data_IF_238298203260
#
_entry.id   IF_238298203260
#
_cell.length_a   1.000
_cell.length_b   1.000
_cell.length_c   1.000
_cell.angle_alpha   90.00
_cell.angle_beta   90.00
_cell.angle_gamma   90.00
#
_symmetry.space_group_name_H-M   'P 1'
#
loop_
_entity.id
_entity.type
_entity.pdbx_description
1 polymer ?
#
# COMPACT_ATOMS: atom_id res chain seq x y z
N UNK A 1 29.11 -26.89 -22.39
CA UNK A 1 27.80 -26.92 -21.94
C UNK A 1 27.46 -25.59 -21.13
N UNK A 2 27.37 -25.05 -21.88
CA UNK A 2 27.46 -23.63 -21.48
C UNK A 2 25.62 -23.66 -21.07
N UNK A 3 25.24 -23.32 -19.20
CA UNK A 3 24.08 -23.26 -18.72
C UNK A 3 23.24 -21.67 -19.41
N UNK A 4 22.12 -21.68 -20.08
CA UNK A 4 21.65 -20.46 -20.15
C UNK A 4 21.00 -19.81 -18.93
N UNK A 5 21.40 -19.16 -18.43
CA UNK A 5 21.22 -18.25 -17.48
C UNK A 5 19.95 -17.60 -18.03
N UNK A 6 18.54 -17.67 -17.90
CA UNK A 6 17.34 -17.33 -18.15
C UNK A 6 17.21 -15.74 -16.97
N UNK A 7 17.78 -14.27 -18.26
CA UNK A 7 17.67 -13.35 -16.96
C UNK A 7 16.27 -12.69 -17.24
N UNK A 8 15.37 -12.89 -16.24
CA UNK A 8 13.91 -12.52 -16.19
C UNK A 8 14.36 -10.59 -16.44
N UNK A 9 14.22 -10.55 -17.58
CA UNK A 9 14.49 -9.17 -18.28
C UNK A 9 13.12 -8.09 -18.44
N UNK A 10 11.92 -8.62 -18.28
CA UNK A 10 10.83 -7.72 -18.32
C UNK A 10 10.04 -6.85 -17.11
N UNK A 11 10.88 -7.51 -15.40
CA UNK A 11 10.62 -6.46 -14.26
C UNK A 11 11.22 -5.18 -14.14
N UNK A 12 12.60 -5.03 -15.06
CA UNK A 12 13.07 -4.08 -14.93
C UNK A 12 12.84 -2.92 -15.79
N UNK A 13 12.03 -2.78 -16.33
CA UNK A 13 11.32 -1.34 -17.26
C UNK A 13 9.90 -0.66 -16.63
N UNK A 14 9.36 -1.69 -15.80
CA UNK A 14 7.87 -1.07 -14.93
C UNK A 14 8.19 0.40 -14.57
N UNK A 15 7.39 1.51 -14.67
CA UNK A 15 7.46 2.58 -13.91
C UNK A 15 6.56 2.65 -13.00
N UNK A 16 6.90 2.85 -11.51
CA UNK A 16 5.89 2.91 -10.13
C UNK A 16 5.21 4.57 -10.03
N UNK A 17 4.34 5.25 -10.47
CA UNK A 17 4.18 6.08 -9.94
C UNK A 17 3.74 6.49 -8.13
N UNK A 18 4.57 6.70 -7.73
CA UNK A 18 4.06 7.65 -6.09
C UNK A 18 3.65 8.68 -5.58
N UNK A 19 2.42 8.80 -5.56
CA UNK A 19 1.92 10.30 -5.14
C UNK A 19 1.79 10.09 -3.39
N UNK A 20 2.61 10.52 -2.68
CA UNK A 20 2.25 11.49 -1.21
C UNK A 20 3.88 10.35 -0.79
N UNK A 21 4.80 10.97 -0.02
CA UNK A 21 6.29 10.87 0.38
C UNK A 21 6.23 10.71 1.46
N UNK A 22 5.18 10.45 2.65
CA UNK A 22 5.37 9.99 3.94
C UNK A 22 5.69 8.46 4.31
N UNK A 23 5.68 8.08 5.69
CA UNK A 23 6.29 6.91 5.65
C UNK A 23 5.95 5.76 4.58
N UNK A 24 4.62 5.46 4.40
CA UNK A 24 4.21 4.30 3.16
C UNK A 24 4.75 4.70 1.87
N UNK A 25 4.57 5.81 1.57
CA UNK A 25 5.37 5.98 -0.22
C UNK A 25 6.81 6.25 -0.15
N UNK A 26 7.34 6.65 0.89
CA UNK A 26 8.72 6.95 0.95
C UNK A 26 9.43 5.19 0.82
N UNK A 27 8.82 4.47 1.86
CA UNK A 27 9.31 2.54 1.99
C UNK A 27 8.45 2.41 0.62
N UNK A 28 7.34 2.24 -0.04
CA UNK A 28 7.06 1.74 -1.28
C UNK A 28 8.41 2.05 -2.40
N UNK A 29 8.94 3.29 -2.24
CA UNK A 29 9.87 4.07 -3.08
C UNK A 29 10.97 3.12 -2.91
N UNK A 30 11.66 2.94 -1.60
CA UNK A 30 12.55 2.37 -1.28
C UNK A 30 12.69 1.04 -1.77
N UNK A 31 11.68 0.20 -1.45
CA UNK A 31 11.72 -1.10 -2.39
C UNK A 31 11.49 -1.06 -2.83
N UNK A 32 10.77 -0.53 -3.66
CA UNK A 32 10.66 -0.92 -5.53
C UNK A 32 11.81 -0.26 -5.82
N UNK A 33 12.81 0.46 -5.58
CA UNK A 33 13.80 0.45 -6.49
C UNK A 33 14.61 -0.31 -5.80
N UNK A 34 14.97 -1.14 -4.55
CA UNK A 34 15.41 -1.73 -4.56
C UNK A 34 15.11 -3.69 -5.22
N UNK A 35 13.80 -3.35 -6.04
CA UNK A 35 13.58 -4.77 -6.28
C UNK A 35 14.04 -4.05 -8.02
N UNK A 36 14.12 -3.07 -8.74
CA UNK A 36 14.56 -3.11 -9.69
C UNK A 36 13.91 -2.02 -10.43
N UNK A 37 12.51 -1.12 -9.78
CA UNK A 37 11.66 -0.64 -10.47
C UNK A 37 12.22 0.51 -11.06
N UNK A 38 11.46 1.37 -11.91
CA UNK A 38 12.07 2.77 -11.87
C UNK A 38 10.81 3.49 -11.11
N UNK A 39 10.96 4.62 -10.09
CA UNK A 39 9.85 5.01 -9.29
C UNK A 39 10.08 6.69 -9.69
N UNK A 40 8.55 7.11 -10.23
CA UNK A 40 8.68 8.96 -9.88
C UNK A 40 7.81 8.98 -8.63
N UNK A 41 8.13 9.97 -7.62
CA UNK A 41 7.94 10.62 -6.51
C UNK A 41 7.53 11.49 -6.22
N UNK A 42 6.00 12.11 -6.17
CA UNK A 42 5.67 13.25 -6.18
C UNK A 42 4.87 13.50 -4.74
N UNK A 43 4.59 14.90 -4.60
CA UNK A 43 4.01 15.41 -2.88
C UNK A 43 3.73 16.03 -3.22
N UNK A 44 2.74 16.96 -2.20
CA UNK A 44 2.43 18.20 -2.05
C UNK A 44 3.19 19.21 -2.23
N UNK A 45 4.11 19.44 -1.98
CA UNK A 45 5.42 20.21 -1.68
C UNK A 45 6.03 20.31 -2.53
N UNK A 46 5.91 19.73 -3.96
CA UNK A 46 7.00 20.10 -5.14
C UNK A 46 7.76 19.23 -4.86
N UNK A 47 8.39 18.88 -6.47
CA UNK A 47 9.64 17.92 -6.60
C UNK A 47 11.11 18.05 -5.92
N UNK A 48 11.05 19.83 -5.37
CA UNK A 48 12.14 19.60 -4.74
C UNK A 48 12.29 19.58 -3.21
N UNK A 49 11.12 19.63 -2.70
CA UNK A 49 11.27 18.61 -1.47
C UNK A 49 11.46 17.36 -1.30
N UNK A 50 11.55 16.64 -2.17
CA UNK A 50 12.22 15.25 -2.62
C UNK A 50 13.55 14.75 -2.59
N UNK A 51 13.97 16.34 -2.88
CA UNK A 51 15.74 15.95 -3.38
C UNK A 51 16.44 15.49 -2.37
N UNK A 52 16.50 15.10 -1.32
CA UNK A 52 17.12 14.10 -0.09
C UNK A 52 16.98 12.74 -0.42
N UNK A 53 15.18 12.57 -0.74
CA UNK A 53 14.48 10.98 -0.80
C UNK A 53 15.12 10.26 -2.29
N UNK A 54 15.28 11.31 -3.28
CA UNK A 54 15.53 11.32 -4.62
C UNK A 54 17.15 10.48 -4.34
N UNK A 55 18.00 11.24 -4.09
CA UNK A 55 19.18 11.46 -3.66
C UNK A 55 19.79 10.02 -3.00
N UNK A 56 19.09 9.05 -2.44
CA UNK A 56 19.27 8.29 -1.42
C UNK A 56 18.52 7.15 -2.29
N UNK A 57 17.64 7.61 -3.30
CA UNK A 57 17.01 6.16 -3.83
C UNK A 57 18.04 5.86 -5.55
N UNK A 58 18.88 7.29 -5.75
CA UNK A 58 19.88 6.68 -6.72
C UNK A 58 19.05 7.08 -8.31
N UNK A 59 19.71 6.62 -9.32
CA UNK A 59 19.56 6.74 -11.01
C UNK A 59 18.31 5.96 -11.15
N UNK A 60 17.60 5.18 -10.36
CA UNK A 60 16.12 4.28 -11.00
C UNK A 60 14.94 5.35 -9.88
N UNK A 61 14.92 6.66 -9.21
CA UNK A 61 14.12 7.34 -8.58
C UNK A 61 14.20 8.86 -9.44
N UNK A 62 13.31 9.30 -9.82
CA UNK A 62 13.20 11.25 -9.83
C UNK A 62 11.97 11.64 -8.87
N UNK A 63 11.82 13.21 -8.54
CA UNK A 63 10.75 13.70 -7.92
C UNK A 63 10.00 14.38 -9.64
N UNK A 64 8.52 14.90 -9.53
CA UNK A 64 7.61 15.10 -10.28
C UNK A 64 6.77 15.47 -9.13
N UNK A 65 5.62 16.19 -10.38
CA UNK A 65 4.52 16.91 -9.56
C UNK A 65 3.56 15.72 -9.40
N UNK A 66 2.22 15.46 -8.79
CA UNK A 66 1.86 14.65 -9.03
C UNK A 66 0.69 13.83 -10.40
N UNK A 67 0.27 15.28 -10.78
CA UNK A 67 -0.02 14.68 -12.30
C UNK A 67 1.43 13.65 -13.30
N UNK A 68 2.29 14.27 -13.18
CA UNK A 68 3.45 13.68 -14.01
C UNK A 68 3.77 12.23 -13.37
N UNK A 69 3.82 12.29 -11.99
CA UNK A 69 3.87 10.98 -11.26
C UNK A 69 2.87 10.35 -11.70
N UNK A 70 1.33 10.65 -11.71
CA UNK A 70 0.08 9.90 -12.53
C UNK A 70 0.42 9.51 -13.88
N UNK A 71 1.03 9.98 -14.39
CA UNK A 71 1.09 9.55 -16.29
C UNK A 71 1.97 8.67 -16.10
N UNK A 72 3.08 8.83 -15.56
CA UNK A 72 4.39 8.33 -15.57
C UNK A 72 4.37 6.96 -15.43
N UNK A 73 3.58 6.75 -14.39
CA UNK A 73 3.08 4.90 -13.59
C UNK A 73 2.23 4.37 -14.43
N UNK A 74 2.90 2.50 -14.87
CA UNK A 74 1.98 2.14 -14.95
C UNK A 74 0.79 1.42 -14.23
N UNK A 75 1.56 1.62 -12.89
CA UNK A 75 0.42 1.69 -11.50
C UNK A 75 0.92 2.73 -10.88
N UNK A 76 0.12 3.29 -9.89
CA UNK A 76 0.32 4.61 -9.47
C UNK A 76 -0.19 3.80 -8.01
N UNK A 77 0.98 4.24 -6.88
CA UNK A 77 0.78 4.40 -5.14
C UNK A 77 0.09 5.94 -4.86
N UNK A 78 -1.49 5.91 -4.54
CA UNK A 78 -1.85 6.74 -3.47
C UNK A 78 -1.59 6.67 -2.29
N UNK A 79 -0.27 7.07 -1.61
CA UNK A 79 -0.13 6.97 -0.48
C UNK A 79 -0.13 8.50 0.06
N UNK A 80 -1.70 9.23 -0.05
CA UNK A 80 -1.36 10.45 0.78
C UNK A 80 -2.81 9.90 2.11
N UNK A 81 -2.58 10.81 3.19
CA UNK A 81 -4.05 10.59 4.44
C UNK A 81 -5.24 11.00 3.17
N UNK A 82 -6.07 10.03 3.63
CA UNK A 82 -7.52 10.31 2.56
C UNK A 82 -8.50 11.24 3.18
N UNK A 83 -8.10 12.32 3.99
CA UNK A 83 -8.29 13.46 4.09
C UNK A 83 -7.40 14.70 3.44
N UNK A 84 -6.98 14.24 2.16
CA UNK A 84 -5.98 15.00 0.88
C UNK A 84 -6.70 14.06 -0.45
N UNK A 85 -8.03 13.22 -0.62
CA UNK A 85 -8.11 12.24 -1.60
C UNK A 85 -8.73 13.20 -2.42
N UNK A 86 -9.22 14.72 -2.09
CA UNK A 86 -9.41 15.69 -3.42
C UNK A 86 -8.03 16.31 -4.20
N UNK A 87 -7.18 16.37 -3.44
CA UNK A 87 -5.76 16.37 -3.74
C UNK A 87 -5.31 15.90 -5.47
N UNK A 88 -5.82 14.54 -5.58
CA UNK A 88 -5.58 13.51 -6.40
C UNK A 88 -5.85 14.11 -7.67
N UNK A 89 -4.46 13.57 -8.32
CA UNK A 89 -4.73 13.77 -10.32
C UNK A 89 -6.05 13.16 -10.91
N UNK A 90 -7.37 13.52 -10.85
CA UNK A 90 -8.19 12.62 -11.05
C UNK A 90 -8.28 12.51 -12.80
N UNK A 91 -7.65 13.24 -13.54
CA UNK A 91 -8.01 13.38 -14.44
C UNK A 91 -6.69 12.62 -15.57
N UNK A 92 -5.67 12.53 -14.80
CA UNK A 92 -4.55 12.05 -15.62
C UNK A 92 -4.53 10.30 -14.78
N UNK A 93 -5.13 10.09 -13.48
CA UNK A 93 -5.40 8.73 -13.42
C UNK A 93 -6.19 7.92 -13.79
N UNK A 94 -7.43 8.58 -14.25
CA UNK A 94 -8.08 8.35 -15.21
C UNK A 94 -7.51 6.64 -16.28
N UNK A 95 -7.88 5.69 -15.96
CA UNK A 95 -7.63 4.21 -17.11
C UNK A 95 -6.40 3.77 -16.44
N UNK A 96 -5.73 4.21 -15.38
CA UNK A 96 -4.66 4.11 -14.33
C UNK A 96 -5.09 2.82 -13.06
N UNK A 97 -4.43 2.04 -13.30
CA UNK A 97 -4.48 1.07 -11.75
C UNK A 97 -3.90 1.85 -10.55
N UNK A 98 -4.71 2.10 -9.75
CA UNK A 98 -4.17 2.62 -8.18
C UNK A 98 -4.34 2.17 -7.55
N UNK A 99 -3.47 2.14 -6.65
CA UNK A 99 -2.78 1.17 -5.51
C UNK A 99 -3.27 2.09 -4.05
N UNK A 100 -4.35 2.06 -3.48
CA UNK A 100 -4.68 2.63 -2.25
C UNK A 100 -4.44 2.32 -1.06
N UNK A 101 -3.10 2.74 -0.40
CA UNK A 101 -3.24 2.17 0.83
C UNK A 101 -3.60 2.95 2.06
N UNK A 102 -4.57 3.76 1.85
CA UNK A 102 -5.59 4.74 2.72
C UNK A 102 -6.16 3.97 3.55
N UNK A 103 -6.52 4.92 4.50
CA UNK A 103 -7.00 4.65 6.00
C UNK A 103 -7.67 5.53 6.71
N UNK A 104 -9.19 5.09 6.78
CA UNK A 104 -9.82 6.00 7.62
C UNK A 104 -9.61 6.35 9.08
N UNK A 105 -9.31 7.30 9.34
CA UNK A 105 -9.03 7.73 10.42
C UNK A 105 -10.19 9.20 10.89
N UNK A 106 -11.38 9.52 11.95
CA UNK A 106 -11.83 10.48 12.63
C UNK A 106 -10.73 11.66 12.63
N UNK A 107 -10.80 12.51 12.49
CA UNK A 107 -9.73 13.45 13.34
C UNK A 107 -11.06 14.59 13.42
N UNK A 108 -10.53 15.69 14.59
CA UNK A 108 -11.11 16.99 14.57
C UNK A 108 -11.51 17.27 13.52
N UNK A 109 -12.27 18.26 13.11
CA UNK A 109 -12.62 18.49 11.50
C UNK A 109 -12.38 17.59 10.53
N UNK A 110 -12.42 16.72 10.64
CA UNK A 110 -12.65 15.87 9.72
C UNK A 110 -13.30 14.57 9.59
N UNK A 111 -14.19 14.29 9.28
CA UNK A 111 -15.39 13.09 9.60
C UNK A 111 -16.05 12.57 8.28
N UNK A 112 -16.54 11.45 7.70
CA UNK A 112 -17.42 10.79 6.43
C UNK A 112 -18.41 10.28 7.08
N UNK A 113 -19.70 11.19 6.77
CA UNK A 113 -20.87 10.29 7.23
C UNK A 113 -21.53 8.85 6.67
N UNK A 114 -20.84 8.50 5.34
CA UNK A 114 -21.27 7.14 4.97
C UNK A 114 -20.39 6.12 5.63
N UNK A 115 -19.12 6.62 5.43
CA UNK A 115 -18.05 5.67 6.50
C UNK A 115 -18.53 5.35 7.85
N UNK A 116 -18.93 6.53 8.41
CA UNK A 116 -19.24 6.32 9.93
C UNK A 116 -20.57 5.55 10.14
N UNK A 117 -21.55 5.22 9.35
CA UNK A 117 -22.32 4.31 8.82
C UNK A 117 -22.41 3.33 8.50
N UNK A 118 -20.63 2.90 8.15
CA UNK A 118 -20.44 1.64 7.37
C UNK A 118 -21.31 1.19 5.88
N UNK A 119 -22.11 2.22 5.51
CA UNK A 119 -22.63 2.73 4.16
C UNK A 119 -21.38 2.47 2.72
N UNK A 120 -20.46 2.76 3.01
CA UNK A 120 -18.75 2.38 2.58
C UNK A 120 -17.40 1.88 2.69
N UNK A 121 -17.25 1.54 2.12
CA UNK A 121 -15.49 0.93 2.91
C UNK A 121 -14.45 1.94 2.39
N UNK A 122 -13.39 2.52 2.89
CA UNK A 122 -12.90 3.55 2.97
C UNK A 122 -12.15 3.84 1.67
N UNK A 123 -12.13 2.88 0.79
CA UNK A 123 -11.86 2.32 -0.98
C UNK A 123 -12.93 2.40 -1.84
N UNK A 124 -14.12 2.09 -1.49
CA UNK A 124 -15.27 2.35 -2.31
C UNK A 124 -15.27 4.25 -2.42
N UNK A 125 -15.30 4.85 -1.22
CA UNK A 125 -15.13 6.27 -1.63
C UNK A 125 -13.66 6.74 -2.23
N UNK A 126 -12.42 5.72 -2.06
CA UNK A 126 -11.32 6.42 -3.34
C UNK A 126 -12.04 6.05 -4.62
N UNK A 127 -12.78 5.03 -4.81
CA UNK A 127 -12.68 4.69 -6.56
C UNK A 127 -13.95 5.94 -6.68
N UNK A 128 -15.33 6.15 -5.73
CA UNK A 128 -15.77 7.06 -6.53
C UNK A 128 -15.35 8.44 -6.40
N UNK A 129 -14.14 8.97 -5.39
CA UNK A 129 -13.42 9.95 -6.21
C UNK A 129 -13.10 9.74 -7.03
N UNK A 130 -12.06 9.00 -7.13
CA UNK A 130 -10.92 8.59 -8.72
C UNK A 130 -11.85 8.02 -9.79
N UNK A 131 -12.79 9.03 -10.31
CA UNK A 131 -13.71 8.35 -11.27
C UNK A 131 -12.63 8.07 -12.80
N UNK A 132 -13.28 6.48 -13.31
CA UNK A 132 -12.48 6.19 -14.12
C UNK A 132 -10.62 5.65 -14.10
N UNK A 133 -10.58 5.54 -12.66
CA UNK A 133 -8.82 4.56 -12.49
C UNK A 133 -9.74 3.23 -12.06
N UNK A 134 -9.01 2.67 -11.78
CA UNK A 134 -9.20 0.76 -11.03
C UNK A 134 -8.41 0.84 -10.26
N UNK A 135 -9.21 1.08 -9.16
CA UNK A 135 -9.00 0.89 -7.57
C UNK A 135 -8.50 -0.03 -7.01
N UNK A 136 -7.59 -0.54 -6.99
CA UNK A 136 -7.19 -1.98 -5.74
C UNK A 136 -6.69 -1.52 -3.90
N UNK A 137 -7.40 -2.09 -3.54
CA UNK A 137 -6.96 -1.29 -1.65
C UNK A 137 -5.63 -2.34 -1.57
N UNK A 138 -4.24 -1.95 -1.21
CA UNK A 138 -3.24 -3.01 -0.91
C UNK A 138 -1.96 -2.16 -0.08
N UNK A 139 -1.28 -2.85 0.35
CA UNK A 139 -0.53 -1.90 1.23
C UNK A 139 -0.93 -0.80 2.93
N UNK A 140 -2.06 -0.82 2.75
CA UNK A 140 -2.39 -0.33 4.17
C UNK A 140 -2.43 -1.17 5.33
N UNK A 141 -2.14 -2.32 5.66
CA UNK A 141 -2.05 -3.03 6.74
C UNK A 141 -0.78 -3.03 7.10
N UNK A 142 0.39 -3.12 6.39
CA UNK A 142 1.79 -3.16 6.45
C UNK A 142 2.39 -1.94 6.66
N UNK A 143 3.32 -1.69 7.88
CA UNK A 143 4.23 -0.35 8.09
C UNK A 143 5.21 -0.51 7.33
N UNK A 144 5.84 0.62 6.91
CA UNK A 144 7.32 1.03 6.19
C UNK A 144 8.55 0.54 6.33
N UNK A 145 8.42 -0.02 8.22
CA UNK A 145 9.76 -0.80 8.36
C UNK A 145 9.37 -2.54 8.29
N UNK A 146 8.57 -2.80 8.21
CA UNK A 146 7.96 -4.31 8.43
C UNK A 146 8.11 -4.73 6.57
N UNK A 147 7.73 -3.34 6.05
CA UNK A 147 7.51 -3.87 4.33
C UNK A 147 8.94 -3.88 3.67
N UNK A 148 9.96 -3.20 4.44
CA UNK A 148 11.36 -3.38 3.86
C UNK A 148 12.72 -4.23 4.79
N UNK A 149 11.46 -5.07 5.91
CA UNK A 149 12.05 -6.37 6.56
C UNK A 149 11.29 -7.40 5.96
N UNK A 150 10.29 -7.61 6.16
CA UNK A 150 9.68 -8.90 5.37
C UNK A 150 9.39 -9.11 4.16
N UNK A 151 10.10 -8.63 3.40
CA UNK A 151 9.93 -8.81 1.31
C UNK A 151 11.00 -10.02 1.50
N UNK A 152 10.98 -10.94 0.84
CA UNK A 152 11.23 -12.00 0.62
C UNK A 152 11.33 -12.65 -0.87
N UNK A 153 12.09 -13.41 -1.98
CA UNK A 153 12.12 -13.79 -2.79
C UNK A 153 11.19 -14.47 -2.86
N UNK A 154 10.66 -15.18 -4.51
CA UNK A 154 9.55 -15.64 -5.09
C UNK A 154 9.74 -17.01 -4.11
N UNK A 155 8.59 -18.31 -3.56
CA UNK A 155 9.06 -19.14 -3.37
C UNK A 155 9.71 -19.20 -2.16
N UNK A 156 9.76 -18.57 -1.21
CA UNK A 156 10.51 -18.34 0.08
C UNK A 156 9.56 -19.15 1.04
N UNK A 157 9.78 -20.19 1.92
CA UNK A 157 9.07 -20.74 3.53
C UNK A 157 8.61 -19.41 4.13
N UNK A 158 9.07 -18.68 4.41
CA UNK A 158 8.64 -17.59 5.33
C UNK A 158 8.47 -16.12 4.69
N UNK A 159 7.77 -16.16 2.88
CA UNK A 159 7.43 -15.44 2.30
C UNK A 159 6.10 -14.54 3.11
N UNK A 160 5.79 -13.37 2.94
CA UNK A 160 4.59 -12.83 3.57
C UNK A 160 3.50 -12.31 2.72
N UNK A 161 2.31 -12.89 2.72
CA UNK A 161 1.09 -12.60 2.11
C UNK A 161 0.72 -10.89 2.41
N UNK A 162 0.48 -10.06 1.74
CA UNK A 162 -0.48 -9.11 1.54
C UNK A 162 -2.00 -9.18 1.24
N UNK A 163 -3.34 -8.68 1.58
CA UNK A 163 -4.36 -8.97 1.69
C UNK A 163 -4.22 -7.87 0.37
N UNK A 164 -5.45 -7.76 -1.08
CA UNK A 164 -5.77 -6.80 -2.16
C UNK A 164 -7.10 -7.00 -1.88
N UNK A 165 -7.86 -5.89 -2.61
CA UNK A 165 -9.82 -5.81 -3.06
C UNK A 165 -9.54 -5.09 -4.17
N UNK A 166 -10.38 -5.17 -4.96
CA UNK A 166 -10.69 -4.37 -5.91
C UNK A 166 -11.52 -5.06 -6.88
N UNK A 167 -12.64 -4.15 -7.40
CA UNK A 167 -13.29 -4.74 -8.61
C UNK A 167 -13.32 -4.81 -9.76
N UNK A 168 -12.04 -4.45 -10.57
CA UNK A 168 -11.50 -5.10 -11.51
C UNK A 168 -10.45 -6.42 -11.59
N UNK A 169 -11.05 -7.35 -11.97
CA UNK A 169 -10.19 -8.78 -12.02
C UNK A 169 -8.02 -8.72 -12.66
N UNK A 170 -7.95 -7.59 -13.42
CA UNK A 170 -6.95 -7.54 -14.17
C UNK A 170 -6.31 -6.45 -13.50
N UNK A 171 -6.74 -5.31 -13.15
CA UNK A 171 -5.83 -4.07 -11.63
C UNK A 171 -5.82 -4.94 -10.82
N UNK A 172 -6.58 -6.13 -10.18
CA UNK A 172 -6.34 -6.92 -8.90
C UNK A 172 -4.87 -8.05 -9.49
N UNK A 173 -4.91 -8.33 -10.87
CA UNK A 173 -3.73 -9.26 -10.83
C UNK A 173 -2.45 -8.51 -11.17
N UNK A 174 -2.32 -6.82 -11.67
CA UNK A 174 -1.42 -5.78 -11.75
C UNK A 174 -0.45 -5.80 -10.40
N UNK A 175 -1.31 -5.57 -9.43
CA UNK A 175 -1.47 -5.21 -8.22
C UNK A 175 -0.53 -6.38 -7.73
N UNK A 176 -1.16 -7.54 -7.81
CA UNK A 176 -0.31 -8.82 -7.17
C UNK A 176 0.82 -8.89 -7.63
N UNK A 177 0.90 -8.89 -9.22
CA UNK A 177 2.91 -8.75 -9.72
C UNK A 177 3.44 -7.85 -9.01
N UNK A 178 3.08 -6.69 -8.97
CA UNK A 178 4.11 -5.59 -7.89
C UNK A 178 4.15 -5.48 -6.49
N UNK A 179 3.05 -6.19 -6.02
CA UNK A 179 3.29 -7.35 -4.51
C UNK A 179 4.52 -8.46 -5.06
N UNK A 180 4.29 -9.07 -5.61
CA UNK A 180 5.41 -10.07 -6.27
C UNK A 180 6.65 -9.93 -6.32
N UNK A 181 6.67 -8.49 -7.03
CA UNK A 181 8.16 -7.79 -7.28
C UNK A 181 8.53 -7.28 -5.97
N UNK A 182 8.02 -6.73 -5.03
CA UNK A 182 8.46 -6.14 -4.26
C UNK A 182 8.43 -7.02 -3.04
N UNK A 183 8.37 -8.45 -3.13
CA UNK A 183 8.98 -9.61 -2.45
C UNK A 183 7.71 -10.34 -1.52
N UNK A 184 6.54 -9.91 -1.72
CA UNK A 184 5.36 -10.40 -1.43
C UNK A 184 4.34 -11.07 -1.81
N UNK A 185 4.09 -12.37 -1.20
CA UNK A 185 2.14 -12.95 -2.04
C UNK A 185 1.05 -11.94 -1.54
N UNK A 186 -0.03 -12.59 -2.93
CA UNK A 186 -1.02 -11.24 -2.48
C UNK A 186 -2.00 -12.37 -1.84
N UNK A 187 -2.97 -11.89 -1.49
CA UNK A 187 -4.38 -12.66 -0.95
C UNK A 187 -5.48 -11.69 -1.48
N UNK A 188 -6.14 -12.09 -2.58
CA UNK A 188 -7.15 -11.77 -3.14
C UNK A 188 -8.60 -11.62 -1.81
N UNK A 189 -8.91 -10.86 -1.31
CA UNK A 189 -10.25 -10.65 -0.53
C UNK A 189 -11.58 -10.48 -0.95
N UNK A 190 -11.29 -9.94 -2.51
CA UNK A 190 -12.94 -9.99 -3.77
C UNK A 190 -12.83 -8.42 -3.65
N UNK A 191 -14.19 -7.87 -4.09
CA UNK A 191 -14.60 -6.26 -4.72
C UNK A 191 -13.83 -5.45 -3.55
N UNK A 192 -14.10 -4.15 -3.71
CA UNK A 192 -13.88 -3.17 -2.87
C UNK A 192 -14.37 -3.03 -1.72
N UNK A 193 -15.57 -3.36 -1.30
CA UNK A 193 -17.05 -3.62 -0.81
C UNK A 193 -16.75 -4.89 0.34
N UNK A 194 -15.39 -5.47 0.12
CA UNK A 194 -14.91 -6.42 1.14
C UNK A 194 -13.54 -6.32 1.75
N UNK A 195 -13.19 -4.78 1.66
CA UNK A 195 -11.84 -4.40 1.58
C UNK A 195 -11.63 -4.49 3.48
N UNK A 196 -13.08 -4.26 3.70
CA UNK A 196 -13.22 -3.56 5.21
C UNK A 196 -12.53 -5.17 5.75
N UNK A 197 -12.17 -6.01 5.66
CA UNK A 197 -11.82 -7.28 6.48
C UNK A 197 -10.02 -7.13 6.73
N UNK A 198 -9.59 -6.34 6.09
CA UNK A 198 -8.21 -5.88 6.32
C UNK A 198 -8.04 -4.72 6.77
N UNK A 199 -9.04 -3.63 6.84
CA UNK A 199 -9.17 -2.24 7.29
C UNK A 199 -8.64 -1.91 8.97
N UNK A 200 -8.28 -1.00 9.44
CA UNK A 200 -8.38 -0.78 11.16
C UNK A 200 -9.36 -1.22 11.62
N UNK A 201 -9.04 -1.81 12.81
CA UNK A 201 -10.30 -2.38 13.89
C UNK A 201 -10.25 -3.77 13.44
N UNK A 202 -9.50 -4.07 12.37
CA UNK A 202 -9.86 -5.81 12.22
C UNK A 202 -8.71 -6.85 12.23
N UNK A 203 -8.61 -7.62 12.43
CA UNK A 203 -7.78 -8.82 13.27
C UNK A 203 -6.57 -8.63 11.99
N UNK A 204 -6.74 -8.49 10.75
CA UNK A 204 -5.72 -8.55 9.75
C UNK A 204 -5.17 -7.40 9.74
N UNK A 205 -5.13 -6.38 10.33
CA UNK A 205 -4.48 -4.93 10.31
C UNK A 205 -3.59 -4.54 11.46
N UNK A 206 -2.41 -4.39 11.16
CA UNK A 206 -1.12 -4.02 11.98
C UNK A 206 -0.70 -5.23 12.33
N UNK A 207 -1.19 -5.68 13.63
CA UNK A 207 -0.72 -6.83 14.54
C UNK A 207 -0.39 -8.11 14.44
N UNK A 208 -0.76 -8.81 12.54
CA UNK A 208 0.17 -9.87 12.54
C UNK A 208 1.26 -9.27 11.82
N UNK A 209 1.59 -8.31 11.21
CA UNK A 209 2.76 -8.22 10.47
C UNK A 209 3.86 -7.17 11.45
N UNK A 210 3.11 -7.19 12.66
CA UNK A 210 4.13 -6.36 13.61
C UNK A 210 4.91 -7.27 14.79
N UNK A 211 3.78 -8.15 15.49
CA UNK A 211 3.86 -9.01 16.49
C UNK A 211 3.04 -7.83 17.59
N UNK A 212 2.71 -8.54 19.17
CA UNK A 212 2.26 -8.05 19.61
C UNK A 212 3.74 -7.14 20.51
N UNK A 213 3.34 -5.60 20.96
CA UNK A 213 4.13 -5.21 21.96
C UNK A 213 4.63 -5.65 23.19
N UNK A 214 5.28 -5.25 23.76
CA UNK A 214 6.34 -5.55 25.01
C UNK A 214 5.02 -5.71 26.30
N UNK A 215 4.46 -6.29 27.23
CA UNK A 215 3.63 -6.17 28.08
C UNK A 215 3.80 -4.90 29.06
N UNK A 216 3.15 -4.11 29.06
CA UNK A 216 3.24 -2.73 30.58
C UNK A 216 3.44 -1.87 29.82
N UNK A 217 3.82 -1.79 27.92
CA UNK A 217 4.19 -0.58 27.40
C UNK A 217 3.11 0.25 27.30
N UNK A 218 3.66 1.66 27.64
CA UNK A 218 2.16 2.79 27.77
C UNK A 218 2.19 2.65 26.48
N UNK A 219 0.79 3.41 26.63
CA UNK A 219 0.15 3.67 24.86
C UNK A 219 0.40 4.27 24.57
N UNK A 220 1.03 5.64 25.10
CA UNK A 220 2.00 6.17 24.12
C UNK A 220 3.06 6.06 23.05
N UNK A 221 3.60 5.04 23.66
CA UNK A 221 4.97 4.41 23.10
C UNK A 221 4.20 3.05 22.61
N UNK A 222 3.53 2.50 22.36
CA UNK A 222 2.68 1.31 21.20
C UNK A 222 2.40 1.44 19.88
N UNK A 223 2.42 2.99 19.34
CA UNK A 223 2.37 3.36 18.33
C UNK A 223 3.91 3.64 17.74
N UNK A 224 4.81 3.86 18.37
CA UNK A 224 5.79 4.00 17.72
C UNK A 224 6.60 2.75 17.80
N UNK A 225 5.92 1.90 19.26
CA UNK A 225 6.69 0.58 18.77
C UNK A 225 6.56 -0.22 17.76
N UNK A 226 4.95 -0.08 16.89
CA UNK A 226 4.50 -1.00 16.17
C UNK A 226 5.52 -0.54 14.83
N UNK A 227 5.79 0.72 14.73
CA UNK A 227 6.63 1.47 13.62
C UNK A 227 8.09 1.56 13.49
N UNK A 228 8.66 0.78 14.88
CA UNK A 228 9.87 0.50 14.84
C UNK A 228 10.01 -1.21 14.59
N UNK A 229 9.08 -1.73 14.76
CA UNK A 229 9.14 -3.58 14.62
C UNK A 229 9.80 -3.87 13.70
N UNK A 230 10.62 -5.17 14.12
CA UNK A 230 11.07 -5.98 12.41
C UNK A 230 9.84 -6.86 11.74
N UNK A 231 9.16 -6.72 12.11
CA UNK A 231 8.04 -7.46 11.94
C UNK A 231 7.91 -8.67 11.98
N UNK A 232 6.63 -9.52 11.55
CA UNK A 232 6.64 -11.39 11.88
C UNK A 232 5.87 -11.59 10.36
N UNK A 233 6.71 -12.50 9.51
CA UNK A 233 6.29 -12.96 8.48
C UNK A 233 4.83 -13.82 8.54
N UNK A 234 3.99 -13.75 7.52
CA UNK A 234 2.55 -14.00 7.61
C UNK A 234 1.86 -14.60 6.00
N UNK A 235 1.97 -15.78 6.48
CA UNK A 235 1.20 -17.11 5.34
C UNK A 235 0.45 -16.54 4.74
N UNK A 236 -0.14 -17.07 3.11
CA UNK A 236 -1.27 -16.67 2.84
C UNK A 236 -2.48 -17.30 3.72
N UNK A 237 -1.76 -18.65 3.96
CA UNK A 237 -3.00 -19.48 4.77
C UNK A 237 -3.60 -18.22 5.98
N UNK A 238 -2.80 -17.64 6.94
CA UNK A 238 -3.36 -17.08 7.46
C UNK A 238 -4.01 -15.86 7.54
N UNK A 239 -3.43 -15.32 6.61
CA UNK A 239 -4.88 -13.76 6.12
C UNK A 239 -5.62 -14.60 5.55
N UNK A 240 -6.01 -15.51 4.62
CA UNK A 240 -7.41 -15.86 4.39
C UNK A 240 -8.22 -16.07 5.68
N UNK A 241 -7.57 -16.77 6.94
CA UNK A 241 -8.22 -17.53 7.91
C UNK A 241 -8.30 -16.46 8.51
N UNK A 242 -7.41 -14.96 8.95
CA UNK A 242 -8.15 -13.60 9.56
C UNK A 242 -9.07 -13.19 9.20
N UNK A 243 -8.71 -12.88 7.95
CA UNK A 243 -10.08 -12.08 6.83
C UNK A 243 -11.66 -13.25 7.10
N UNK A 244 -11.20 -14.53 7.03
CA UNK A 244 -12.84 -15.03 6.71
C UNK A 244 -13.67 -14.85 8.18
N UNK A 245 -12.66 -15.21 9.32
CA UNK A 245 -13.41 -14.91 10.88
C UNK A 245 -13.38 -13.82 11.68
N UNK A 246 -13.28 -12.45 10.44
CA UNK A 246 -13.41 -11.06 11.23
C UNK A 246 -15.46 -10.92 10.92
N UNK A 247 -15.72 -9.92 12.01
CA UNK A 247 -16.91 -9.38 11.56
C UNK A 247 -16.69 -7.85 11.44
N UNK A 248 -17.49 -7.08 10.39
CA UNK A 248 -17.35 -5.50 10.31
C UNK A 248 -17.43 -4.83 11.20
N UNK A 249 -16.09 -4.53 11.62
CA UNK A 249 -16.22 -3.48 12.60
C UNK A 249 -16.69 -2.11 12.57
N UNK A 250 -16.68 -1.08 13.27
CA UNK A 250 -17.32 0.05 12.65
C UNK A 250 -16.11 0.77 12.10
N UNK A 251 -16.13 1.74 11.00
CA UNK A 251 -14.59 2.27 9.97
C UNK A 251 -14.45 2.94 11.07
N UNK A 252 -12.94 2.66 10.34
CA UNK A 252 -12.17 4.02 11.06
C UNK A 252 -11.45 3.51 12.16
N UNK A 253 -10.28 4.19 12.54
CA UNK A 253 -9.17 3.86 13.48
C UNK A 253 -10.78 4.45 15.03
N UNK A 254 -10.50 3.38 15.77
CA UNK A 254 -11.53 3.61 17.15
C UNK A 254 -10.30 3.72 18.25
N UNK A 255 -9.56 4.90 18.33
CA UNK A 255 -8.86 5.45 19.62
C UNK A 255 -9.22 5.37 21.00
#
# INVERSE_FOLDING_TARGET
>A
MVGAQVRSSAVSTTTLGVIGSGMVGAGVARRAVDAGLRVVLANSRGPESLAALVAELGGRARAATPAEAALAGEVVVAAVPLTALDRLPVAELAGKVVVDPMNYARKPGWENPELDRDELTSSELVQRALTGARVVKALHNIGPRQLLRLHRPDGAPDRTALPLSGDDPAAKAEVAALLAALGFDAVDLGPLAESWRSEPNTPLYAVPYTGLPPEGLPIAEVVAWFQAADGVPLPASRVRELAASTTRPRAGFQL
#
